data_IF_077844278975
#
_entry.id   IF_077844278975
#
_cell.length_a   1.000
_cell.length_b   1.000
_cell.length_c   1.000
_cell.angle_alpha   90.00
_cell.angle_beta   90.00
_cell.angle_gamma   90.00
#
_symmetry.space_group_name_H-M   'P 1'
#
loop_
_entity.id
_entity.type
_entity.pdbx_description
1 polymer ?
#
# COMPACT_ATOMS: atom_id res chain seq x y z
N UNK A 1 -22.96 -35.04 15.11
CA UNK A 1 -22.37 -35.18 13.99
C UNK A 1 -22.33 -33.98 13.21
N UNK A 2 -22.02 -32.90 13.92
CA UNK A 2 -21.52 -31.42 12.97
C UNK A 2 -20.13 -31.33 13.24
N UNK A 3 -20.41 -31.72 13.95
CA UNK A 3 -17.77 -31.80 14.59
C UNK A 3 -17.09 -32.37 13.98
N UNK A 4 -17.93 -33.57 12.70
CA UNK A 4 -16.83 -34.24 11.96
C UNK A 4 -16.64 -33.48 10.51
N UNK A 5 -17.16 -32.20 10.45
CA UNK A 5 -16.89 -31.15 9.14
C UNK A 5 -15.83 -30.23 9.34
N UNK A 6 -15.69 -30.41 10.37
CA UNK A 6 -14.60 -28.84 10.74
C UNK A 6 -13.10 -29.80 10.49
N UNK A 7 -12.67 -31.17 9.60
CA UNK A 7 -11.69 -31.50 9.47
C UNK A 7 -11.69 -31.16 8.11
N UNK A 8 -12.00 -30.89 7.10
CA UNK A 8 -12.09 -30.81 5.83
C UNK A 8 -10.98 -29.06 5.77
N UNK A 9 -10.27 -29.25 5.35
CA UNK A 9 -9.10 -29.64 3.90
C UNK A 9 -8.17 -28.36 3.12
N UNK A 10 -6.96 -30.10 2.76
CA UNK A 10 -6.13 -29.52 1.83
C UNK A 10 -6.81 -28.32 0.50
N UNK A 11 -8.46 -28.32 0.39
CA UNK A 11 -9.13 -27.52 -0.32
C UNK A 11 -8.59 -25.82 0.10
N UNK A 12 -8.76 -25.71 1.04
CA UNK A 12 -9.41 -24.35 1.40
C UNK A 12 -10.18 -23.69 1.95
N UNK A 13 -10.13 -22.57 2.93
CA UNK A 13 -11.06 -22.14 3.32
C UNK A 13 -11.59 -21.21 2.76
N UNK A 14 -13.69 -20.70 3.00
CA UNK A 14 -14.16 -19.78 2.39
C UNK A 14 -14.64 -18.57 3.24
N UNK A 15 -13.65 -18.65 4.78
CA UNK A 15 -14.31 -17.76 5.62
C UNK A 15 -13.71 -16.57 5.74
N UNK A 16 -14.11 -15.40 5.92
CA UNK A 16 -13.49 -13.75 6.05
C UNK A 16 -12.12 -14.30 6.50
N UNK A 17 -11.12 -13.72 5.62
CA UNK A 17 -9.85 -13.73 6.30
C UNK A 17 -9.51 -12.96 7.41
N UNK A 18 -8.91 -13.39 8.35
CA UNK A 18 -8.39 -12.84 9.23
C UNK A 18 -6.58 -12.45 9.34
N UNK A 19 -6.68 -11.42 10.46
CA UNK A 19 -5.08 -11.25 10.76
C UNK A 19 -4.17 -11.32 11.75
N UNK A 20 -3.53 -11.46 11.98
CA UNK A 20 -2.80 -11.51 13.66
C UNK A 20 -2.19 -10.32 13.62
N UNK A 21 -1.45 -10.09 15.00
CA UNK A 21 -0.78 -8.56 14.97
C UNK A 21 0.36 -8.95 14.26
N UNK A 22 1.25 -8.21 13.88
CA UNK A 22 2.74 -8.31 13.40
C UNK A 22 3.35 -7.40 14.56
N UNK A 23 3.95 -8.41 16.11
CA UNK A 23 4.87 -8.13 16.92
C UNK A 23 5.98 -7.98 16.74
N UNK A 24 6.83 -6.99 15.85
CA UNK A 24 7.73 -6.60 15.31
C UNK A 24 8.62 -6.29 16.40
N UNK A 25 8.49 -5.91 17.75
CA UNK A 25 9.41 -5.89 18.83
C UNK A 25 9.89 -7.11 19.58
N UNK A 26 9.56 -8.34 18.79
CA UNK A 26 9.50 -9.39 19.64
C UNK A 26 11.22 -9.83 19.20
N UNK A 27 11.97 -9.94 19.86
CA UNK A 27 13.50 -10.39 19.64
C UNK A 27 13.06 -11.52 18.39
N UNK A 28 12.04 -12.31 18.90
CA UNK A 28 11.82 -13.64 17.41
C UNK A 28 11.76 -13.38 16.29
N UNK A 29 11.08 -11.75 16.35
CA UNK A 29 11.06 -11.88 14.50
C UNK A 29 11.92 -11.49 13.90
N UNK A 30 13.28 -10.86 14.54
CA UNK A 30 14.11 -10.83 13.79
C UNK A 30 14.92 -12.06 14.04
N UNK A 31 14.73 -13.21 14.51
CA UNK A 31 15.14 -14.51 14.03
C UNK A 31 15.46 -14.98 13.07
N UNK A 32 16.23 -15.52 11.91
CA UNK A 32 16.29 -15.52 10.72
C UNK A 32 15.96 -16.98 11.00
N UNK A 33 16.48 -18.37 11.52
CA UNK A 33 16.30 -19.85 10.93
C UNK A 33 14.86 -19.70 11.84
N UNK A 34 14.27 -19.14 12.64
CA UNK A 34 12.91 -19.05 12.41
C UNK A 34 12.03 -18.23 11.36
N UNK A 35 12.69 -17.23 10.84
CA UNK A 35 12.08 -17.03 9.67
C UNK A 35 12.51 -17.91 8.29
N UNK A 36 13.33 -18.14 8.33
CA UNK A 36 13.72 -19.31 7.11
C UNK A 36 12.60 -21.20 7.21
N UNK A 37 12.32 -21.03 9.10
CA UNK A 37 11.29 -22.38 9.08
C UNK A 37 10.45 -22.02 8.03
N UNK A 38 9.67 -20.95 8.50
CA UNK A 38 8.43 -20.41 8.19
C UNK A 38 8.06 -20.16 6.68
N UNK A 39 9.63 -19.41 6.14
CA UNK A 39 9.55 -19.08 4.93
C UNK A 39 9.55 -20.52 4.02
N UNK A 40 10.18 -21.34 4.02
CA UNK A 40 9.78 -22.57 3.62
C UNK A 40 8.68 -23.53 3.88
N UNK A 41 8.21 -23.09 4.58
CA UNK A 41 6.83 -24.19 5.42
C UNK A 41 6.17 -23.16 3.87
N UNK A 42 5.95 -22.07 3.78
CA UNK A 42 4.85 -21.35 2.95
C UNK A 42 5.10 -21.12 1.32
N UNK A 43 6.31 -21.26 1.53
CA UNK A 43 7.32 -21.54 -0.04
C UNK A 43 5.95 -23.03 -1.01
N UNK A 44 6.28 -24.32 0.22
CA UNK A 44 5.86 -25.52 -0.26
C UNK A 44 4.40 -25.57 0.02
N UNK A 45 3.99 -24.85 0.55
CA UNK A 45 2.35 -24.58 0.43
C UNK A 45 1.96 -24.15 -0.87
N UNK A 46 2.46 -22.94 -1.74
CA UNK A 46 2.68 -21.93 -2.44
C UNK A 46 2.72 -22.91 -3.89
N UNK A 47 4.14 -23.48 -3.42
CA UNK A 47 4.60 -24.23 -4.18
C UNK A 47 3.12 -25.69 -4.93
N UNK A 48 2.93 -26.00 -4.26
CA UNK A 48 1.63 -26.91 -4.19
C UNK A 48 0.53 -26.58 -4.93
N UNK A 49 0.23 -25.30 -4.60
CA UNK A 49 -0.82 -24.15 -5.10
C UNK A 49 -0.90 -23.50 -6.20
N UNK A 50 0.34 -22.56 -6.60
CA UNK A 50 0.59 -21.99 -7.62
C UNK A 50 -0.53 -20.68 -8.22
N UNK A 51 -1.60 -21.12 -7.63
CA UNK A 51 -2.59 -20.35 -7.68
C UNK A 51 -2.47 -18.42 -8.39
N UNK A 52 -1.30 -17.97 -7.39
CA UNK A 52 -1.00 -16.65 -7.25
C UNK A 52 0.47 -16.49 -8.50
N UNK A 53 0.63 -17.29 -9.50
CA UNK A 53 1.87 -17.33 -10.60
C UNK A 53 1.22 -15.70 -11.33
N UNK A 54 0.17 -15.26 -11.07
CA UNK A 54 -0.61 -14.18 -12.63
C UNK A 54 -0.11 -12.84 -11.50
N UNK A 55 -0.13 -13.00 -10.33
CA UNK A 55 -0.66 -11.46 -9.42
C UNK A 55 0.51 -10.65 -9.31
N UNK A 56 1.09 -11.20 -9.29
CA UNK A 56 3.09 -9.88 -9.02
C UNK A 56 4.08 -11.14 -10.15
N UNK A 57 5.25 -10.48 -9.49
CA UNK A 57 6.83 -11.17 -10.01
C UNK A 57 7.39 -11.97 -9.12
N UNK A 58 6.81 -11.88 -7.41
CA UNK A 58 7.28 -12.36 -6.62
C UNK A 58 6.60 -14.00 -6.64
N UNK A 59 5.70 -14.91 -7.28
CA UNK A 59 5.18 -15.47 -7.19
C UNK A 59 5.89 -16.26 -8.32
N UNK A 60 6.00 -15.65 -9.86
CA UNK A 60 6.93 -16.77 -10.57
C UNK A 60 8.69 -16.75 -10.42
N UNK A 61 9.07 -15.59 -9.96
CA UNK A 61 10.38 -15.56 -9.26
C UNK A 61 10.54 -16.91 -8.24
N UNK A 62 9.26 -17.33 -7.09
CA UNK A 62 9.53 -18.33 -6.23
C UNK A 62 9.72 -19.51 -7.33
N UNK A 63 8.25 -19.24 -7.94
CA UNK A 63 7.99 -20.66 -8.76
C UNK A 63 9.23 -20.98 -9.79
N UNK A 64 9.79 -20.33 -10.16
CA UNK A 64 11.04 -20.39 -10.90
C UNK A 64 12.02 -21.23 -10.21
N UNK A 65 12.61 -20.39 -9.47
CA UNK A 65 14.00 -20.35 -8.12
C UNK A 65 13.58 -22.40 -7.70
N UNK A 66 12.33 -22.25 -7.30
CA UNK A 66 12.28 -24.10 -7.38
C UNK A 66 11.98 -24.95 -8.07
N UNK A 67 11.78 -24.65 -9.59
CA UNK A 67 11.53 -25.42 -10.69
C UNK A 67 13.05 -25.20 -11.54
N UNK A 68 14.03 -24.86 -10.87
CA UNK A 68 15.24 -24.17 -11.55
C UNK A 68 16.27 -25.13 -10.66
N UNK A 69 16.07 -25.56 -9.05
CA UNK A 69 16.59 -26.21 -8.20
C UNK A 69 16.75 -27.75 -8.63
N UNK A 70 17.89 -28.54 -7.96
CA UNK A 70 18.29 -29.66 -7.62
C UNK A 70 17.23 -30.70 -7.72
N UNK A 71 16.47 -30.45 -6.68
CA UNK A 71 15.12 -31.43 -6.28
C UNK A 71 13.93 -31.04 -6.76
N UNK A 72 14.12 -29.88 -7.73
CA UNK A 72 12.75 -29.57 -8.25
C UNK A 72 11.52 -29.26 -6.55
N UNK A 73 12.07 -28.98 -6.03
CA UNK A 73 11.38 -28.60 -4.48
C UNK A 73 12.50 -27.44 -3.73
N UNK A 74 11.21 -26.95 -2.11
CA UNK A 74 11.98 -25.86 -1.64
C UNK A 74 13.49 -26.25 -1.14
N UNK A 75 13.71 -27.15 -1.00
CA UNK A 75 15.10 -27.56 -0.52
C UNK A 75 16.12 -27.52 -1.10
N UNK A 76 15.72 -27.87 -1.99
CA UNK A 76 16.71 -27.34 -3.25
C UNK A 76 16.87 -25.74 -3.29
N UNK A 77 16.03 -24.90 -2.87
CA UNK A 77 16.63 -23.82 -2.92
C UNK A 77 17.34 -23.04 -1.90
N UNK A 78 18.72 -22.43 -2.06
CA UNK A 78 19.01 -22.07 -1.07
C UNK A 78 18.53 -20.60 -0.58
N UNK A 79 18.85 -20.04 1.17
CA UNK A 79 18.47 -19.67 1.70
C UNK A 79 18.36 -17.72 1.26
N UNK A 80 19.24 -17.59 0.25
CA UNK A 80 19.83 -16.25 0.08
C UNK A 80 19.69 -16.13 -1.55
N UNK A 81 18.90 -17.28 -1.94
CA UNK A 81 17.89 -17.20 -3.35
C UNK A 81 16.73 -16.01 -2.87
N UNK A 82 16.50 -16.34 -2.32
CA UNK A 82 15.05 -16.01 -1.44
C UNK A 82 14.69 -14.55 -1.31
N UNK A 83 15.88 -13.79 -1.49
CA UNK A 83 16.01 -12.44 -1.34
C UNK A 83 15.72 -11.87 -2.24
N UNK A 84 15.38 -12.41 -3.84
CA UNK A 84 14.64 -11.98 -5.16
C UNK A 84 13.66 -12.30 -4.94
N UNK A 85 12.68 -12.87 -3.94
CA UNK A 85 11.24 -13.37 -4.04
C UNK A 85 10.41 -12.41 -2.83
N UNK A 86 11.62 -12.10 -1.60
CA UNK A 86 11.20 -10.55 -0.72
C UNK A 86 11.28 -9.40 -1.24
N UNK A 87 12.41 -9.54 -2.42
CA UNK A 87 12.50 -7.82 -3.10
C UNK A 87 11.44 -7.23 -4.12
N UNK A 88 10.94 -8.59 -4.39
CA UNK A 88 9.60 -8.46 -5.77
C UNK A 88 8.34 -8.22 -5.37
N UNK A 89 8.33 -8.56 -3.90
CA UNK A 89 7.05 -8.49 -3.26
C UNK A 89 6.56 -6.93 -2.93
N UNK A 90 5.95 -6.33 -3.52
CA UNK A 90 5.28 -4.74 -2.51
C UNK A 90 4.10 -4.45 -1.64
N UNK A 91 4.02 -5.68 -1.09
CA UNK A 91 3.08 -5.56 0.31
C UNK A 91 1.72 -5.19 -0.05
N UNK A 92 1.65 -5.68 -1.08
CA UNK A 92 -0.28 -4.98 -1.86
C UNK A 92 -1.11 -6.10 -1.62
N UNK A 93 -0.85 -6.77 -0.79
CA UNK A 93 -2.05 -7.62 -0.14
C UNK A 93 -2.92 -8.70 -1.16
N UNK A 94 -3.07 -7.87 -2.26
CA UNK A 94 -3.70 -9.10 -2.96
C UNK A 94 -3.85 -10.22 -3.32
N UNK A 95 -2.91 -11.10 -3.08
CA UNK A 95 -3.12 -12.21 -2.87
C UNK A 95 -3.60 -12.80 -1.47
N UNK A 96 -3.10 -11.95 -0.29
CA UNK A 96 -3.94 -12.35 0.68
C UNK A 96 -5.50 -12.59 0.92
N UNK A 97 -5.67 -11.05 -0.26
CA UNK A 97 -7.59 -10.38 0.06
C UNK A 97 -8.64 -11.03 -0.90
N UNK A 98 -7.42 -11.56 -2.61
CA UNK A 98 -8.48 -12.46 -3.34
C UNK A 98 -8.17 -13.36 -3.82
N UNK A 99 -6.97 -13.93 -3.61
CA UNK A 99 -6.52 -15.65 -4.17
C UNK A 99 -6.53 -16.37 -3.58
N UNK A 100 -5.96 -16.25 -1.72
CA UNK A 100 -5.22 -17.48 -1.45
C UNK A 100 -6.05 -18.09 -0.40
N UNK A 101 -6.75 -19.27 -0.40
CA UNK A 101 -7.72 -19.66 0.10
C UNK A 101 -7.09 -20.75 1.63
N UNK A 102 -6.17 -20.00 1.68
CA UNK A 102 -5.55 -20.79 3.10
C UNK A 102 -4.69 -19.63 3.93
N UNK A 103 -5.29 -18.44 4.11
CA UNK A 103 -4.72 -17.45 4.58
C UNK A 103 -5.94 -17.51 6.12
N UNK A 104 -5.65 -16.95 7.29
CA UNK A 104 -6.08 -17.17 8.35
C UNK A 104 -7.67 -17.03 8.31
N UNK A 105 -8.88 -17.47 9.09
CA UNK A 105 -8.03 -18.55 10.06
C UNK A 105 -8.15 -19.91 9.79
N UNK A 106 -7.94 -20.12 8.33
CA UNK A 106 -7.60 -21.58 8.15
C UNK A 106 -6.26 -22.06 8.64
N UNK A 107 -6.13 -23.68 8.50
CA UNK A 107 -5.07 -24.56 9.62
C UNK A 107 -3.66 -23.74 9.33
N UNK A 108 -3.50 -23.87 7.63
CA UNK A 108 -2.21 -22.98 7.70
C UNK A 108 -1.67 -22.36 7.69
N UNK A 109 -2.66 -21.14 8.20
CA UNK A 109 -2.54 -19.88 8.34
C UNK A 109 -0.99 -18.86 7.42
N UNK A 110 -1.06 -19.19 5.97
CA UNK A 110 -0.86 -18.52 5.14
C UNK A 110 -0.68 -16.90 4.94
N UNK A 111 0.03 -16.40 5.53
CA UNK A 111 -0.17 -14.48 5.16
C UNK A 111 1.74 -14.30 4.87
N UNK A 112 1.23 -14.48 3.10
CA UNK A 112 2.57 -14.32 2.77
C UNK A 112 2.95 -12.84 2.32
N UNK A 113 2.02 -11.72 2.58
CA UNK A 113 2.65 -10.25 2.26
C UNK A 113 3.66 -10.61 4.14
N UNK A 114 2.93 -10.67 4.93
CA UNK A 114 4.10 -10.43 6.29
C UNK A 114 5.18 -11.06 6.81
N UNK A 115 4.89 -11.94 6.28
CA UNK A 115 6.38 -13.11 5.88
C UNK A 115 6.77 -12.41 5.22
N UNK A 116 6.83 -11.51 3.86
CA UNK A 116 8.09 -10.88 3.48
C UNK A 116 8.48 -9.57 3.66
N UNK A 117 7.30 -8.91 4.65
CA UNK A 117 7.07 -7.72 5.43
C UNK A 117 8.62 -8.11 6.33
N UNK A 118 8.47 -9.40 6.89
CA UNK A 118 9.43 -9.63 8.26
C UNK A 118 10.48 -10.24 7.98
N UNK A 119 11.15 -10.36 6.59
CA UNK A 119 12.31 -10.66 5.57
C UNK A 119 12.96 -9.53 5.14
N UNK A 120 12.15 -8.41 5.25
CA UNK A 120 12.48 -6.62 4.77
C UNK A 120 12.69 -6.44 5.35
N UNK A 121 12.44 -6.70 7.01
CA UNK A 121 13.08 -6.16 8.23
C UNK A 121 14.14 -6.48 8.99
N UNK A 122 14.08 -8.11 8.09
CA UNK A 122 15.75 -8.54 8.86
C UNK A 122 16.85 -7.64 7.62
N UNK A 123 15.97 -7.87 6.75
CA UNK A 123 17.60 -7.25 5.55
C UNK A 123 18.02 -5.75 6.13
N UNK A 124 16.65 -4.92 6.51
CA UNK A 124 16.76 -3.37 6.84
C UNK A 124 17.73 -3.70 8.42
N UNK A 125 17.48 -4.26 9.37
CA UNK A 125 18.41 -4.49 10.49
C UNK A 125 19.82 -4.44 10.58
N UNK A 126 19.82 -5.23 9.02
CA UNK A 126 21.75 -5.35 8.63
C UNK A 126 21.93 -4.60 7.57
N UNK A 127 21.40 -3.44 7.80
CA UNK A 127 21.82 -2.52 7.19
C UNK A 127 21.83 -2.50 4.98
N UNK A 128 21.44 -3.72 4.71
CA UNK A 128 21.02 -4.23 3.47
C UNK A 128 20.52 -3.04 2.53
N UNK A 129 19.80 -1.88 3.03
CA UNK A 129 19.17 -1.06 2.56
C UNK A 129 19.63 -0.26 2.14
N UNK A 130 19.84 -0.10 0.42
CA UNK A 130 20.98 0.76 -0.41
C UNK A 130 20.51 2.06 -0.26
N UNK A 131 21.61 3.20 -0.26
CA UNK A 131 20.91 4.18 -0.78
C UNK A 131 20.10 4.94 -1.78
N UNK A 132 20.48 4.08 -2.57
CA UNK A 132 19.26 4.52 -4.12
C UNK A 132 18.08 4.23 -3.56
N UNK A 133 17.29 3.17 -2.46
CA UNK A 133 15.90 2.86 -2.12
C UNK A 133 15.58 3.89 -1.43
N UNK A 134 16.54 3.92 -0.09
CA UNK A 134 16.29 5.07 0.76
C UNK A 134 15.82 6.36 0.34
N UNK A 135 16.64 6.66 -1.21
CA UNK A 135 16.21 8.19 -1.98
C UNK A 135 14.93 7.93 -2.42
N UNK A 136 15.01 6.85 -3.43
CA UNK A 136 13.40 6.62 -4.51
C UNK A 136 12.36 6.77 -3.00
N UNK A 137 12.32 5.89 -2.32
CA UNK A 137 11.23 5.75 -0.93
C UNK A 137 10.97 7.06 -0.31
N UNK A 138 12.06 8.40 -0.64
CA UNK A 138 11.39 9.40 -0.18
C UNK A 138 10.75 10.48 -0.66
N UNK A 139 9.45 9.51 -1.07
CA UNK A 139 8.68 9.82 -2.10
C UNK A 139 7.82 11.91 -2.03
N UNK A 140 7.69 11.83 -0.58
CA UNK A 140 7.45 13.17 -0.32
C UNK A 140 8.60 14.40 -0.68
N UNK A 141 9.58 13.95 0.34
CA UNK A 141 10.72 15.11 -0.19
C UNK A 141 11.14 15.54 -1.77
N UNK A 142 11.37 14.14 -2.43
CA UNK A 142 11.43 14.45 -3.87
C UNK A 142 9.95 15.25 -4.32
N UNK A 143 9.02 14.71 -4.02
CA UNK A 143 7.53 15.34 -4.65
C UNK A 143 7.98 17.13 -3.90
N UNK A 144 8.26 17.52 -2.91
CA UNK A 144 8.70 18.63 -2.69
C UNK A 144 9.35 19.35 -3.14
N UNK A 145 11.07 18.94 -3.36
CA UNK A 145 12.03 19.57 -4.01
C UNK A 145 11.47 19.39 -5.58
N UNK A 146 10.75 18.44 -6.32
CA UNK A 146 10.49 18.51 -8.00
C UNK A 146 9.27 19.47 -8.21
N UNK A 147 8.31 19.14 -7.48
CA UNK A 147 7.18 20.29 -7.54
C UNK A 147 7.28 21.88 -7.40
N UNK A 148 8.58 22.11 -7.48
CA UNK A 148 8.71 23.72 -7.61
C UNK A 148 8.97 24.02 -9.33
N UNK A 149 8.26 25.39 -9.45
CA UNK A 149 8.00 25.56 -10.71
C UNK A 149 8.79 25.05 -12.11
N UNK A 150 10.20 25.50 -11.48
CA UNK A 150 11.37 25.79 -12.31
C UNK A 150 12.02 23.97 -12.60
N UNK A 151 11.83 23.50 -11.57
CA UNK A 151 12.34 22.88 -11.04
C UNK A 151 11.66 21.18 -11.85
N UNK A 152 10.21 21.43 -11.63
CA UNK A 152 9.39 20.25 -12.25
C UNK A 152 9.83 20.30 -13.85
N UNK A 153 9.61 21.10 -14.36
CA UNK A 153 9.71 21.61 -15.64
C UNK A 153 11.05 21.00 -16.10
N UNK A 154 12.36 21.64 -15.17
CA UNK A 154 13.47 20.42 -16.10
C UNK A 154 13.96 19.43 -15.92
N UNK A 155 12.85 18.92 -14.43
CA UNK A 155 13.27 17.30 -14.32
C UNK A 155 12.39 16.57 -15.77
N UNK A 156 11.02 16.64 -15.79
CA UNK A 156 10.61 16.63 -16.67
C UNK A 156 10.98 16.45 -18.01
N UNK A 157 11.54 17.53 -18.43
CA UNK A 157 12.23 17.37 -19.80
C UNK A 157 13.63 16.59 -19.81
N UNK A 158 14.40 16.62 -18.25
CA UNK A 158 15.73 15.49 -18.54
C UNK A 158 14.69 13.70 -18.13
N UNK A 159 13.85 14.01 -18.04
CA UNK A 159 13.19 12.50 -17.94
C UNK A 159 13.14 12.18 -19.41
N UNK A 160 12.64 12.80 -20.60
CA UNK A 160 12.54 12.56 -21.76
C UNK A 160 13.66 12.41 -22.85
N UNK A 161 15.53 13.04 -21.71
CA UNK A 161 16.75 12.78 -22.35
C UNK A 161 17.09 11.81 -22.32
N UNK A 162 17.48 10.92 -23.35
CA UNK A 162 18.42 9.84 -23.47
C UNK A 162 19.28 9.37 -22.92
N UNK A 163 20.30 10.70 -23.05
CA UNK A 163 21.55 10.26 -22.17
C UNK A 163 21.35 10.88 -20.97
N UNK A 164 20.69 11.44 -20.17
CA UNK A 164 20.31 11.50 -18.67
C UNK A 164 19.34 10.33 -18.54
N UNK A 165 18.47 9.65 -18.97
CA UNK A 165 18.35 8.04 -19.01
C UNK A 165 19.23 7.24 -18.66
N UNK A 166 20.15 7.03 -19.55
CA UNK A 166 21.08 6.10 -19.35
C UNK A 166 21.89 6.65 -17.98
N UNK A 167 22.13 7.94 -17.98
CA UNK A 167 22.81 7.95 -16.29
C UNK A 167 21.99 7.32 -15.28
N UNK A 168 20.81 8.10 -15.45
CA UNK A 168 19.73 7.62 -13.98
C UNK A 168 19.81 5.98 -13.90
N UNK A 169 19.85 5.10 -15.41
CA UNK A 169 20.21 3.89 -15.00
C UNK A 169 21.37 2.92 -14.70
N UNK A 170 22.37 3.78 -14.97
CA UNK A 170 23.91 3.44 -14.55
C UNK A 170 23.78 3.71 -12.50
N UNK A 171 23.15 4.70 -12.31
CA UNK A 171 23.23 5.19 -11.01
C UNK A 171 22.23 4.57 -10.34
N UNK A 172 21.06 4.40 -10.94
CA UNK A 172 20.10 3.81 -9.92
C UNK A 172 19.44 2.50 -10.41
N UNK A 173 19.46 2.25 -11.13
CA UNK A 173 19.54 1.30 -11.65
C UNK A 173 17.87 1.14 -12.42
N UNK A 174 17.67 2.45 -12.46
CA UNK A 174 16.19 2.52 -13.24
C UNK A 174 16.15 2.57 -14.78
N UNK A 175 15.48 1.42 -15.45
CA UNK A 175 15.85 1.30 -16.95
C UNK A 175 15.45 2.03 -17.45
N UNK A 176 16.26 2.40 -18.65
CA UNK A 176 16.10 3.89 -19.50
C UNK A 176 15.12 3.68 -20.09
N UNK A 177 13.61 2.81 -20.43
CA UNK A 177 13.01 3.17 -20.90
C UNK A 177 11.59 3.24 -20.32
N UNK A 178 11.66 3.04 -18.74
CA UNK A 178 10.45 2.83 -17.46
C UNK A 178 9.85 4.43 -17.57
N UNK A 179 8.67 4.17 -17.67
CA UNK A 179 7.82 5.28 -17.20
C UNK A 179 8.10 5.91 -15.90
N UNK A 180 8.83 7.10 -16.22
CA UNK A 180 8.42 8.14 -14.89
C UNK A 180 7.48 9.08 -14.76
N UNK A 181 7.09 8.65 -13.44
CA UNK A 181 6.06 9.84 -13.11
C UNK A 181 6.28 11.98 -13.43
N UNK A 182 5.48 12.44 -13.82
CA UNK A 182 6.07 13.81 -13.95
C UNK A 182 5.71 14.20 -12.85
N UNK A 183 6.20 15.25 -12.19
CA UNK A 183 6.50 16.40 -11.16
C UNK A 183 5.37 17.52 -11.54
N UNK A 184 4.65 18.37 -11.24
CA UNK A 184 3.92 19.21 -11.22
C UNK A 184 4.33 20.38 -10.61
N UNK A 185 3.88 21.58 -11.40
CA UNK A 185 4.84 22.43 -10.95
C UNK A 185 3.33 23.42 -9.88
N UNK A 186 2.53 22.82 -9.74
CA UNK A 186 0.79 23.27 -8.87
C UNK A 186 0.51 21.78 -8.05
N UNK A 187 0.52 22.06 -7.40
CA UNK A 187 0.36 20.96 -6.39
C UNK A 187 -1.39 20.60 -6.05
N UNK A 188 -1.63 19.47 -5.69
CA UNK A 188 -3.13 19.14 -5.50
C UNK A 188 -3.32 20.45 -4.16
N UNK A 189 -3.03 20.80 -3.12
CA UNK A 189 -2.69 21.63 -2.32
C UNK A 189 -2.68 23.00 -2.63
N UNK A 190 -2.40 23.28 -3.67
CA UNK A 190 -2.32 24.64 -4.49
C UNK A 190 -2.96 24.54 -5.41
N UNK A 191 -3.73 23.95 -5.46
CA UNK A 191 -5.60 24.41 -6.61
C UNK A 191 -6.51 25.20 -6.48
N UNK A 192 -6.74 25.65 -5.14
CA UNK A 192 -7.25 26.62 -4.56
C UNK A 192 -8.72 25.46 -4.17
N UNK A 193 -8.96 24.84 -4.03
CA UNK A 193 -10.25 23.67 -4.03
C UNK A 193 -10.36 24.27 -2.29
N UNK A 194 -11.42 25.21 -2.40
CA UNK A 194 -12.28 25.73 -1.64
C UNK A 194 -12.77 24.96 -0.44
N UNK A 195 -12.30 25.02 0.58
CA UNK A 195 -13.23 23.90 2.09
C UNK A 195 -14.88 24.54 1.83
N UNK A 196 -15.68 23.55 1.32
CA UNK A 196 -17.08 22.96 0.84
C UNK A 196 -17.51 22.74 2.19
N UNK A 197 -18.40 23.79 3.06
CA UNK A 197 -19.03 23.56 4.48
C UNK A 197 -20.40 23.88 3.98
N UNK A 198 -21.12 22.60 4.08
CA UNK A 198 -22.73 22.77 4.05
C UNK A 198 -23.28 22.27 5.43
N UNK A 199 -24.45 21.88 5.10
CA UNK A 199 -24.87 21.06 6.13
C UNK A 199 -25.49 20.31 5.15
N UNK A 200 -24.50 18.89 6.17
CA UNK A 200 -24.86 17.20 5.05
C UNK A 200 -24.33 16.45 6.57
N UNK A 201 -25.43 15.25 5.82
CA UNK A 201 -24.73 13.96 7.02
C UNK A 201 -23.34 14.07 6.89
N UNK A 202 -22.39 13.98 5.89
CA UNK A 202 -21.15 13.14 6.08
C UNK A 202 -20.64 14.57 5.69
N UNK A 203 -19.19 14.58 6.48
CA UNK A 203 -17.92 15.65 6.14
C UNK A 203 -16.43 14.58 5.85
N UNK A 204 -16.08 14.98 4.78
CA UNK A 204 -15.13 14.23 4.03
C UNK A 204 -13.58 14.92 4.42
N UNK A 205 -12.35 14.79 4.92
CA UNK A 205 -11.31 15.34 4.88
C UNK A 205 -10.16 14.48 4.17
N UNK A 206 -9.88 14.71 2.71
CA UNK A 206 -9.24 14.43 1.18
C UNK A 206 -7.88 14.47 1.94
N UNK A 207 -7.35 13.03 2.40
CA UNK A 207 -5.90 13.35 2.32
C UNK A 207 -5.35 13.04 0.84
N UNK A 208 -4.10 14.26 0.51
CA UNK A 208 -3.99 14.28 -0.73
C UNK A 208 -2.90 13.13 -1.43
N UNK A 209 -2.18 12.50 -0.11
CA UNK A 209 -1.11 11.51 -0.26
C UNK A 209 -0.20 12.12 -1.03
N UNK A 210 0.86 11.40 -1.46
CA UNK A 210 2.37 12.09 -1.98
C UNK A 210 2.00 12.35 -2.90
N UNK A 211 1.41 11.09 -4.09
CA UNK A 211 1.47 10.73 -5.43
C UNK A 211 0.63 11.75 -6.06
N UNK A 212 -0.29 12.01 -5.20
CA UNK A 212 -1.73 12.89 -6.04
C UNK A 212 -1.44 14.37 -5.70
N UNK A 213 -0.78 14.74 -4.83
CA UNK A 213 -0.36 15.82 -4.14
C UNK A 213 0.94 16.31 -5.31
N UNK A 214 1.47 15.41 -5.59
CA UNK A 214 3.28 16.30 -6.23
C UNK A 214 2.84 15.39 -8.16
N UNK A 215 2.44 14.41 -8.18
CA UNK A 215 2.24 13.63 -9.46
C UNK A 215 1.07 14.17 -10.11
N UNK A 216 -0.15 13.15 -9.62
CA UNK A 216 -1.32 13.81 -10.13
C UNK A 216 -2.49 14.16 -9.48
N UNK A 217 -2.35 15.62 -9.67
CA UNK A 217 -3.64 16.52 -8.81
C UNK A 217 -4.71 16.60 -9.40
N UNK A 218 -5.10 16.04 -10.67
CA UNK A 218 -6.82 16.15 -11.54
C UNK A 218 -7.47 14.92 -10.77
N UNK A 219 -7.00 14.05 -9.93
CA UNK A 219 -7.66 13.23 -9.65
C UNK A 219 -8.27 13.76 -8.21
N UNK A 220 -7.26 14.20 -7.45
CA UNK A 220 -7.84 14.87 -6.13
C UNK A 220 -8.78 16.33 -6.51
N UNK A 221 -9.13 16.76 -7.31
CA UNK A 221 -10.17 17.43 -8.57
C UNK A 221 -11.30 16.73 -8.49
N UNK A 222 -10.95 15.95 -9.01
CA UNK A 222 -12.09 14.77 -9.73
C UNK A 222 -12.68 14.74 -8.45
N UNK A 223 -12.34 14.01 -7.73
CA UNK A 223 -12.98 13.63 -6.43
C UNK A 223 -13.60 14.51 -5.65
N UNK A 224 -12.73 15.61 -5.29
CA UNK A 224 -13.61 16.64 -4.90
C UNK A 224 -14.51 17.34 -5.86
N UNK A 225 -14.72 17.25 -6.65
CA UNK A 225 -16.08 17.85 -7.87
C UNK A 225 -17.26 16.88 -7.72
N UNK A 226 -16.76 14.97 -7.96
CA UNK A 226 -17.68 14.18 -7.10
C UNK A 226 -18.45 14.47 -5.78
N UNK A 227 -17.51 14.67 -4.92
CA UNK A 227 -17.91 15.29 -3.47
C UNK A 227 -18.99 16.80 -3.13
N UNK A 228 -18.22 17.19 -4.00
CA UNK A 228 -19.50 18.46 -4.34
C UNK A 228 -20.61 18.39 -5.29
N UNK A 229 -20.76 17.37 -5.76
CA UNK A 229 -21.68 17.21 -6.81
C UNK A 229 -22.81 16.48 -6.04
N UNK A 230 -22.31 15.90 -4.65
CA UNK A 230 -23.32 14.76 -4.06
C UNK A 230 -23.66 15.82 -2.79
N UNK A 231 -23.23 17.26 -2.44
CA UNK A 231 -23.80 18.14 -1.51
C UNK A 231 -22.81 17.25 -0.27
N UNK A 232 -21.65 17.56 -0.21
CA UNK A 232 -20.90 16.53 1.14
C UNK A 232 -19.90 17.67 1.44
N UNK A 233 -20.16 17.94 2.42
CA UNK A 233 -19.16 19.06 3.43
C UNK A 233 -17.55 18.61 3.05
N UNK A 234 -16.10 19.03 2.54
CA UNK A 234 -14.97 18.89 1.76
C UNK A 234 -14.35 19.22 2.30
N UNK A 235 -13.41 19.17 3.02
CA UNK A 235 -12.11 19.70 3.46
C UNK A 235 -10.73 19.12 2.49
N UNK A 236 -9.70 19.73 2.20
CA UNK A 236 -8.47 18.95 2.09
C UNK A 236 -7.73 19.67 3.27
N UNK A 237 -7.08 17.89 2.98
CA UNK A 237 -6.32 17.75 4.75
C UNK A 237 -4.81 18.84 4.07
N UNK A 238 -4.44 19.75 4.74
CA UNK A 238 -2.91 20.50 5.27
C UNK A 238 -2.02 19.64 5.76
N UNK A 239 -0.65 19.83 5.75
CA UNK A 239 0.31 19.38 6.36
C UNK A 239 0.68 18.23 6.63
N UNK A 240 -0.18 17.21 5.79
CA UNK A 240 -0.52 16.07 6.08
C UNK A 240 1.32 15.51 5.43
N UNK A 241 1.77 14.13 5.62
CA UNK A 241 3.34 13.85 5.19
C UNK A 241 2.45 12.45 4.55
N UNK A 242 3.96 11.84 4.16
CA UNK A 242 3.41 10.47 3.22
C UNK A 242 2.77 9.26 4.45
N UNK A 243 2.30 9.25 3.77
CA UNK A 243 1.66 7.50 4.76
C UNK A 243 2.67 7.02 5.58
N UNK A 244 3.88 6.14 4.86
CA UNK A 244 4.60 5.35 4.82
C UNK A 244 5.08 4.12 4.47
N UNK A 245 4.30 3.82 3.26
CA UNK A 245 3.92 2.39 2.71
C UNK A 245 5.34 2.52 2.08
N UNK A 246 6.30 3.48 1.53
CA UNK A 246 7.38 3.13 0.96
C UNK A 246 8.32 2.82 1.87
N UNK A 247 8.50 3.04 2.71
CA UNK A 247 9.06 2.54 4.14
C UNK A 247 9.04 1.42 4.40
N UNK A 248 7.33 1.06 4.52
CA UNK A 248 7.06 -0.35 4.84
C UNK A 248 7.59 -1.35 4.43
N UNK A 249 7.84 -0.93 2.42
CA UNK A 249 8.36 -1.73 1.78
C UNK A 249 9.88 -2.31 2.05
N UNK A 250 10.78 -1.21 2.56
CA UNK A 250 11.87 -1.25 2.68
C UNK A 250 12.35 -2.15 4.45
N UNK A 251 11.30 -2.52 4.86
CA UNK A 251 11.00 -3.04 6.54
C UNK A 251 12.02 -1.98 7.47
N UNK A 252 11.50 -0.20 7.06
CA UNK A 252 12.19 0.68 8.30
C UNK A 252 10.61 1.34 8.76
N UNK A 253 10.32 -0.23 9.72
CA UNK A 253 9.04 0.24 11.01
C UNK A 253 9.12 1.40 11.84
N UNK A 254 10.21 1.61 12.31
CA UNK A 254 10.62 2.68 13.09
C UNK A 254 10.81 3.90 12.32
N UNK A 255 10.94 4.01 10.93
CA UNK A 255 10.55 5.11 10.33
C UNK A 255 9.10 5.53 9.96
N UNK A 256 8.35 4.33 9.82
CA UNK A 256 6.95 4.54 9.66
C UNK A 256 6.34 4.99 10.97
N UNK A 257 6.66 4.53 12.17
CA UNK A 257 5.85 5.18 13.06
C UNK A 257 6.37 6.66 13.27
N UNK A 258 8.00 7.22 13.33
CA UNK A 258 7.77 8.49 13.29
C UNK A 258 6.86 9.08 12.04
N UNK A 259 6.47 8.96 10.74
CA UNK A 259 5.85 8.79 9.96
C UNK A 259 4.12 8.80 10.60
N UNK A 260 3.74 7.78 10.53
CA UNK A 260 2.40 7.64 11.39
C UNK A 260 2.05 8.92 12.07
N UNK A 261 2.56 8.68 13.82
CA UNK A 261 2.66 9.60 14.52
C UNK A 261 2.55 11.44 14.04
N UNK A 262 3.46 11.82 12.78
CA UNK A 262 3.45 12.91 12.42
C UNK A 262 2.15 13.36 11.67
N UNK A 263 1.34 12.50 11.23
CA UNK A 263 -0.44 12.55 10.23
C UNK A 263 -1.08 12.34 11.31
N UNK A 264 -1.22 11.46 12.77
CA UNK A 264 -1.89 11.03 13.08
C UNK A 264 -2.52 12.14 14.17
N UNK A 265 -1.75 13.36 14.76
CA UNK A 265 -2.23 14.12 15.55
C UNK A 265 -3.18 15.08 14.65
N UNK A 266 -2.73 14.87 13.66
CA UNK A 266 -3.87 16.18 12.59
C UNK A 266 -5.00 15.59 12.28
N UNK A 267 -4.87 14.08 11.65
CA UNK A 267 -5.87 13.40 11.29
C UNK A 267 -6.83 13.19 12.26
N UNK A 268 -6.64 12.86 14.00
CA UNK A 268 -7.53 12.96 14.86
C UNK A 268 -8.52 14.20 15.06
N UNK A 269 -8.03 15.34 14.88
CA UNK A 269 -8.38 16.20 15.13
C UNK A 269 -9.63 16.83 13.81
N UNK A 270 -9.69 15.76 12.38
CA UNK A 270 -10.76 15.91 11.70
C UNK A 270 -11.64 14.30 12.19
N UNK A 271 -11.00 13.36 12.69
CA UNK A 271 -12.12 12.69 13.11
C UNK A 271 -12.80 13.30 14.26
N UNK A 272 -12.17 13.69 15.24
CA UNK A 272 -12.80 14.64 16.29
C UNK A 272 -14.23 15.29 16.02
N UNK A 273 -13.99 15.86 14.68
CA UNK A 273 -14.64 17.33 14.50
C UNK A 273 -16.35 16.29 13.51
N UNK A 274 -16.00 15.33 14.13
CA UNK A 274 -16.81 14.50 13.05
C UNK A 274 -16.79 14.22 10.83
N UNK A 275 -15.31 14.35 11.27
CA UNK A 275 -14.87 13.83 9.06
C UNK A 275 -14.50 12.62 9.36
N UNK A 276 -14.86 11.94 8.24
CA UNK A 276 -13.77 10.89 7.57
C UNK A 276 -13.20 10.84 6.79
N UNK A 277 -11.83 10.34 6.64
CA UNK A 277 -10.72 10.90 6.12
C UNK A 277 -10.82 9.57 4.79
N UNK A 278 -10.98 10.69 3.79
CA UNK A 278 -10.63 9.41 2.22
C UNK A 278 -9.17 10.21 1.74
N UNK A 279 -8.43 8.69 1.06
CA UNK A 279 -7.28 8.90 0.53
C UNK A 279 -7.34 8.43 -0.82
N UNK A 280 -7.64 8.97 -2.06
CA UNK A 280 -7.67 8.21 -3.38
C UNK A 280 -6.50 7.15 -3.76
N UNK A 281 -5.89 6.58 -3.10
CA UNK A 281 -5.07 5.55 -3.25
C UNK A 281 -5.07 4.20 -2.53
N UNK A 282 -5.10 3.53 -2.62
CA UNK A 282 -5.45 1.74 -2.28
C UNK A 282 -4.00 1.61 -1.27
N UNK A 283 -3.01 1.58 -1.41
CA UNK A 283 -2.12 1.54 -0.44
C UNK A 283 -2.07 2.21 0.66
N UNK A 284 -2.10 3.77 0.74
CA UNK A 284 -2.30 4.69 1.73
C UNK A 284 -3.48 4.22 2.76
N UNK A 285 -4.72 3.97 2.15
CA UNK A 285 -5.81 3.40 2.47
C UNK A 285 -5.60 1.88 3.59
N UNK A 286 -5.05 1.14 2.42
CA UNK A 286 -4.42 -0.27 3.25
C UNK A 286 -3.27 -0.38 4.58
N UNK A 287 -2.44 0.96 4.73
CA UNK A 287 -2.06 1.52 5.45
C UNK A 287 -2.24 1.88 6.87
N UNK A 288 -3.35 2.69 6.51
CA UNK A 288 -4.81 3.18 7.76
C UNK A 288 -5.67 2.29 8.03
N UNK A 289 -5.58 1.90 7.45
CA UNK A 289 -6.64 0.79 7.64
C UNK A 289 -6.48 -0.38 8.03
N UNK A 290 -5.12 -1.41 7.95
CA UNK A 290 -4.72 -2.46 8.35
C UNK A 290 -3.56 -2.50 8.63
N UNK A 291 -2.28 -2.13 8.10
CA UNK A 291 -1.25 -2.25 8.38
C UNK A 291 -0.73 -1.80 10.24
N UNK A 292 -0.78 0.11 9.65
CA UNK A 292 -0.08 0.37 10.66
C UNK A 292 -1.23 -0.03 12.35
N UNK A 293 -2.44 -0.48 12.27
CA UNK A 293 -3.07 -1.15 13.31
C UNK A 293 -2.67 -2.40 13.78
N UNK A 294 -2.24 -2.85 12.63
CA UNK A 294 -1.22 -4.41 12.89
C UNK A 294 -0.22 -4.19 13.51
N UNK A 295 0.54 -3.29 13.25
CA UNK A 295 1.77 -2.83 13.77
C UNK A 295 1.94 -2.47 14.81
N UNK A 296 1.10 -1.60 15.43
CA UNK A 296 0.91 -0.38 16.75
C UNK A 296 -0.90 -0.75 17.13
N UNK A 297 -0.90 -1.82 17.63
CA UNK A 297 -2.01 -2.80 18.09
C UNK A 297 -2.71 -1.64 19.28
N UNK A 298 -1.61 -1.77 20.35
CA UNK A 298 -1.79 -0.20 21.58
C UNK A 298 -2.39 0.94 21.34
N UNK A 299 -2.18 1.44 19.97
CA UNK A 299 -2.73 2.89 19.54
C UNK A 299 -4.00 3.10 19.27
N UNK A 300 -3.93 3.59 20.52
CA UNK A 300 -6.18 4.09 20.99
C UNK A 300 -5.88 5.20 19.77
N UNK A 301 -5.56 6.27 19.51
CA UNK A 301 -5.65 7.58 18.32
C UNK A 301 -5.72 6.84 16.99
N UNK A 302 -4.53 5.91 16.56
CA UNK A 302 -4.59 5.29 15.62
C UNK A 302 -5.80 4.48 15.26
N UNK A 303 -6.75 3.65 16.51
CA UNK A 303 -7.82 2.44 15.76
C UNK A 303 -8.66 3.86 15.77
N UNK A 304 -8.92 4.59 15.94
CA UNK A 304 -9.88 5.94 16.36
C UNK A 304 -10.06 6.52 14.33
N UNK A 305 -8.77 6.82 14.15
CA UNK A 305 -8.15 6.86 13.05
C UNK A 305 -8.63 6.01 11.68
N UNK A 306 -8.35 4.76 12.37
CA UNK A 306 -8.29 3.41 10.79
C UNK A 306 -9.52 3.39 10.94
N UNK A 307 -10.56 3.51 11.56
CA UNK A 307 -12.17 3.53 11.75
C UNK A 307 -12.84 4.41 10.70
N UNK A 308 -11.88 5.75 11.20
CA UNK A 308 -12.68 7.13 10.33
C UNK A 308 -12.08 6.92 8.78
N UNK A 309 -11.45 5.88 8.48
CA UNK A 309 -10.30 6.27 6.95
C UNK A 309 -11.71 5.16 5.93
N UNK A 310 -11.44 5.73 4.96
CA UNK A 310 -12.66 5.15 3.57
C UNK A 310 -11.28 4.78 2.22
N UNK A 311 -11.84 4.33 1.74
CA UNK A 311 -11.55 4.52 0.19
C UNK A 311 -12.20 5.34 -0.46
N UNK A 312 -12.40 6.04 -1.60
CA UNK A 312 -13.44 6.75 -2.66
C UNK A 312 -14.53 6.00 -2.72
N UNK A 313 -14.12 4.58 -3.17
CA UNK A 313 -15.58 3.82 -3.57
C UNK A 313 -16.24 3.21 -2.61
N UNK A 314 -15.33 2.78 -1.75
CA UNK A 314 -16.52 2.63 -0.22
C UNK A 314 -17.05 3.69 -0.10
N UNK A 315 -16.58 4.56 0.25
CA UNK A 315 -17.67 5.76 0.47
C UNK A 315 -18.72 6.46 -0.69
N UNK A 316 -18.45 6.29 -1.76
CA UNK A 316 -19.32 6.20 -3.04
C UNK A 316 -20.68 5.12 -2.62
N UNK A 317 -19.80 3.80 -2.34
CA UNK A 317 -20.90 2.94 -2.46
C UNK A 317 -21.63 3.08 -1.09
N UNK A 318 -21.22 3.37 0.04
CA UNK A 318 -22.25 3.93 1.09
C UNK A 318 -23.11 4.87 1.40
N UNK A 319 -23.15 6.16 0.47
CA UNK A 319 -24.20 6.88 -0.70
C UNK A 319 -25.06 6.15 -1.73
N UNK A 320 -24.42 5.17 -2.56
CA UNK A 320 -25.53 4.60 -3.03
C UNK A 320 -26.50 3.43 -2.29
N UNK A 321 -25.66 2.92 -1.04
CA UNK A 321 -26.40 2.11 -0.70
C UNK A 321 -27.95 2.52 0.43
N UNK A 322 -27.33 3.98 0.81
CA UNK A 322 -28.28 4.80 1.42
C UNK A 322 -29.63 5.81 0.78
N UNK A 323 -29.33 5.60 -0.70
CA UNK A 323 -30.06 5.94 -1.70
C UNK A 323 -29.79 7.43 -1.94
N UNK A 324 -28.68 7.87 -1.46
CA UNK A 324 -27.90 9.75 -1.04
C UNK A 324 -27.15 9.96 -2.26
N UNK A 325 -26.71 9.05 -3.47
CA UNK A 325 -25.96 9.67 -4.32
C UNK A 325 -26.45 10.32 -5.88
N UNK A 326 -26.30 11.24 -5.78
CA UNK A 326 -26.61 11.81 -7.44
C UNK A 326 -25.73 11.04 -8.20
N UNK A 327 -27.26 10.13 -8.72
CA UNK A 327 -26.97 9.85 -10.45
C UNK A 327 -27.35 10.90 -11.63
N UNK A 328 -27.51 11.97 -11.30
CA UNK A 328 -27.82 13.01 -12.44
C UNK A 328 -25.86 13.15 -13.19
N UNK A 329 -25.56 12.67 -14.09
CA UNK A 329 -24.63 12.69 -14.53
C UNK A 329 -24.57 13.80 -15.94
N UNK A 330 -24.77 14.73 -16.59
CA UNK A 330 -24.91 15.61 -17.64
C UNK A 330 -24.36 15.09 -18.69
N UNK A 331 -23.41 13.65 -18.73
CA UNK A 331 -23.09 12.76 -19.82
C UNK A 331 -23.44 11.40 -19.37
N UNK A 332 -24.12 11.05 -20.66
CA UNK A 332 -24.25 9.91 -20.66
C UNK A 332 -22.97 9.16 -21.73
N UNK A 333 -21.92 7.74 -20.42
CA UNK A 333 -20.93 7.46 -21.31
C UNK A 333 -20.80 6.34 -22.25
N UNK A 334 -22.41 6.02 -22.54
CA UNK A 334 -22.53 4.96 -23.63
C UNK A 334 -22.38 3.59 -22.98
N UNK A 335 -22.09 3.05 -23.78
CA UNK A 335 -21.44 1.85 -23.95
C UNK A 335 -20.19 1.65 -23.60
N UNK A 336 -19.43 1.44 -22.08
CA UNK A 336 -18.21 1.18 -21.56
C UNK A 336 -18.28 -0.15 -21.48
N UNK A 337 -16.87 -0.57 -22.15
CA UNK A 337 -16.42 -2.11 -21.90
C UNK A 337 -15.54 -2.22 -21.47
#
# INVERSE_FOLDING_TARGET
MIDSIAKASSEGGLEKPTRHIIDWKNPDFLNEDKYEEELRRVADACHGCRRCVSLCNSFPTLFDLIDESETFEVDGVQYNQFESVIDDCYLCDLCFMTKCPYVPPHEWEIDFPHLMLRGKVIKNSKNKISFRDKVLTSTDKLGQIFSRKVISSLVNIFNKVKLFRKVLSKLFGIHENAKLPQFVSKTAKQLGLSNQVIDSKYKIAIFTTCYHNYNEPGVIKDFYDILKHNNITVEIIKDDNCCGMPKLELGDIELVEKMMNKNLSKFKKYVDDGYLLVAPIPSCVLMYKQELPLLFPENKELSLVSKAFRDPFEFLNILNNEGTLNKDFGTELGDVS
#
